data_IF_332594570852
#
_entry.id   IF_332594570852
#
_cell.length_a   1.000
_cell.length_b   1.000
_cell.length_c   1.000
_cell.angle_alpha   90.00
_cell.angle_beta   90.00
_cell.angle_gamma   90.00
#
_symmetry.space_group_name_H-M   'P 1'
#
loop_
_entity.id
_entity.type
_entity.pdbx_description
1 polymer ?
#
# COMPACT_ATOMS: atom_id res chain seq x y z
N UNK A 1 -4.89 -2.44 29.04
CA UNK A 1 -5.64 -2.75 27.45
C UNK A 1 -5.76 -4.32 27.33
N UNK A 2 -5.61 -4.76 28.87
CA UNK A 2 -5.83 -6.07 28.34
C UNK A 2 -7.49 -7.05 28.84
N UNK A 3 -8.70 -6.07 28.16
CA UNK A 3 -9.87 -6.90 28.08
C UNK A 3 -10.28 -6.91 26.37
N UNK A 4 -9.69 -8.01 26.20
CA UNK A 4 -10.74 -7.91 24.69
C UNK A 4 -11.79 -8.17 24.48
N UNK A 5 -12.14 -7.58 23.96
CA UNK A 5 -13.56 -7.72 23.45
C UNK A 5 -14.01 -9.23 22.79
N UNK A 6 -15.44 -9.96 23.21
CA UNK A 6 -15.52 -11.10 22.82
C UNK A 6 -15.60 -11.11 21.24
N UNK A 7 -15.92 -9.98 20.70
CA UNK A 7 -15.71 -10.34 19.18
C UNK A 7 -13.95 -10.37 18.38
N UNK A 8 -13.68 -9.42 18.92
CA UNK A 8 -11.98 -9.69 18.75
C UNK A 8 -11.33 -11.05 19.25
N UNK A 9 -11.83 -11.36 19.94
CA UNK A 9 -11.02 -12.81 20.13
C UNK A 9 -11.02 -14.31 19.00
N UNK A 10 -12.14 -13.67 18.08
CA UNK A 10 -12.52 -14.55 16.99
C UNK A 10 -11.73 -14.20 15.88
N UNK A 11 -11.12 -13.09 15.83
CA UNK A 11 -10.33 -12.56 15.04
C UNK A 11 -8.48 -13.38 15.55
N UNK A 12 -8.45 -13.52 14.00
CA UNK A 12 -6.89 -14.30 14.60
C UNK A 12 -6.18 -12.99 13.72
N UNK A 13 -5.99 -12.19 13.54
CA UNK A 13 -4.80 -10.82 13.25
C UNK A 13 -5.08 -10.93 14.73
N UNK A 14 -5.68 -10.34 15.30
CA UNK A 14 -5.76 -9.73 16.94
C UNK A 14 -5.16 -10.95 17.74
N UNK A 15 -5.25 -12.12 18.07
CA UNK A 15 -4.38 -13.23 18.44
C UNK A 15 -3.53 -13.80 18.29
N UNK A 16 -3.11 -13.79 17.21
CA UNK A 16 -1.68 -13.75 16.56
C UNK A 16 -1.10 -12.69 16.58
N UNK A 17 -1.85 -11.51 17.04
CA UNK A 17 -0.20 -10.24 17.09
C UNK A 17 -0.11 -10.20 18.56
N UNK A 18 -1.20 -10.42 19.26
CA UNK A 18 -0.98 -10.60 20.47
C UNK A 18 0.35 -11.54 21.34
N UNK A 19 0.43 -12.65 20.47
CA UNK A 19 0.95 -14.43 20.73
C UNK A 19 2.07 -13.33 20.15
N UNK A 20 2.86 -12.82 18.83
CA UNK A 20 3.53 -12.10 18.69
C UNK A 20 4.59 -11.23 19.33
N UNK A 21 3.63 -10.28 20.19
CA UNK A 21 4.19 -9.24 20.75
C UNK A 21 4.58 -10.29 22.57
N UNK A 22 4.19 -11.41 22.52
CA UNK A 22 4.64 -12.05 23.76
C UNK A 22 6.18 -12.81 22.88
N UNK A 23 6.48 -12.96 22.19
CA UNK A 23 7.54 -13.31 21.49
C UNK A 23 7.18 -14.93 21.13
N UNK A 24 6.27 -15.37 21.10
CA UNK A 24 5.20 -16.26 20.21
C UNK A 24 5.75 -16.34 18.75
N UNK A 25 6.12 -17.78 18.14
CA UNK A 25 6.55 -17.51 16.79
C UNK A 25 4.84 -18.09 16.40
N UNK A 26 4.52 -17.60 14.62
CA UNK A 26 2.96 -17.60 14.41
C UNK A 26 3.02 -19.23 13.88
N UNK A 27 4.18 -19.97 13.00
CA UNK A 27 4.58 -21.33 12.65
C UNK A 27 5.01 -21.96 13.44
N UNK A 28 5.42 -22.81 13.52
CA UNK A 28 6.49 -24.07 14.52
C UNK A 28 7.73 -24.27 13.49
N UNK A 29 8.71 -24.24 13.93
CA UNK A 29 10.28 -24.41 12.92
C UNK A 29 9.76 -25.54 11.93
N UNK A 30 9.87 -25.06 10.54
CA UNK A 30 9.96 -25.82 9.57
C UNK A 30 8.39 -25.86 8.89
N UNK A 31 7.30 -25.37 9.22
CA UNK A 31 5.91 -25.14 8.42
C UNK A 31 6.53 -24.49 7.34
N UNK A 32 6.09 -25.28 6.68
CA UNK A 32 5.44 -25.22 4.99
C UNK A 32 3.90 -25.14 4.72
N UNK A 33 3.12 -24.66 3.75
CA UNK A 33 1.93 -24.86 3.10
C UNK A 33 0.80 -23.58 3.56
N UNK A 34 -0.60 -23.84 3.47
CA UNK A 34 -1.29 -22.82 3.85
C UNK A 34 -2.34 -23.31 4.89
N UNK A 35 -2.63 -22.13 5.55
CA UNK A 35 -3.54 -21.94 6.64
C UNK A 35 -4.22 -20.87 6.51
N UNK A 36 -5.51 -20.89 6.63
CA UNK A 36 -6.54 -20.21 7.19
C UNK A 36 -6.67 -19.72 8.68
N UNK A 37 -6.67 -19.31 9.81
CA UNK A 37 -6.73 -19.05 10.67
C UNK A 37 -8.09 -17.96 11.59
N UNK A 38 -8.69 -18.20 12.77
CA UNK A 38 -9.58 -17.81 13.29
C UNK A 38 -11.18 -18.24 13.21
N UNK A 39 -11.82 -17.93 13.74
CA UNK A 39 -13.13 -18.09 13.64
C UNK A 39 -13.63 -17.50 12.57
N UNK A 40 -13.32 -16.07 12.39
CA UNK A 40 -13.74 -14.62 11.11
C UNK A 40 -12.97 -15.47 10.15
N UNK A 41 -11.62 -16.45 10.17
CA UNK A 41 -10.92 -16.73 8.99
C UNK A 41 -9.96 -15.27 8.06
N UNK A 42 -10.03 -14.67 9.11
CA UNK A 42 -9.82 -13.42 8.37
C UNK A 42 -7.98 -13.26 8.30
N UNK A 43 -7.38 -14.18 8.52
CA UNK A 43 -5.94 -14.18 8.63
C UNK A 43 -6.02 -15.72 7.72
N UNK A 44 -5.00 -15.19 6.90
CA UNK A 44 -4.06 -16.62 5.82
C UNK A 44 -2.72 -15.99 6.00
N UNK A 45 -2.04 -17.51 6.59
CA UNK A 45 -0.85 -17.86 6.66
C UNK A 45 -0.96 -18.76 5.32
N UNK A 46 0.69 -18.06 4.74
CA UNK A 46 1.31 -18.85 3.27
C UNK A 46 2.81 -19.01 4.14
N UNK A 47 3.38 -19.89 3.98
CA UNK A 47 4.86 -20.32 3.99
C UNK A 47 5.56 -21.16 2.83
N UNK A 48 6.66 -20.92 2.26
CA UNK A 48 6.89 -21.27 1.42
C UNK A 48 8.93 -22.10 1.45
N UNK A 49 9.51 -22.72 0.96
CA UNK A 49 10.77 -23.13 1.17
C UNK A 49 11.36 -22.11 0.10
N UNK A 50 10.89 -22.15 -1.03
CA UNK A 50 11.34 -20.73 -1.95
C UNK A 50 10.74 -19.67 -1.99
N UNK A 51 12.03 -18.77 -1.50
CA UNK A 51 11.36 -16.86 -1.20
C UNK A 51 10.66 -16.74 -3.10
N UNK A 52 11.01 -17.45 -4.42
CA UNK A 52 10.46 -16.46 -5.09
C UNK A 52 8.40 -16.95 -5.06
N UNK A 53 8.37 -17.92 -4.39
CA UNK A 53 7.18 -18.17 -4.97
C UNK A 53 6.33 -17.41 -3.66
N UNK A 54 6.63 -16.35 -2.68
CA UNK A 54 6.56 -15.17 -1.83
C UNK A 54 6.36 -14.41 -2.86
N UNK A 55 6.99 -13.41 -4.07
CA UNK A 55 6.36 -12.90 -4.76
C UNK A 55 5.20 -12.92 -5.59
N UNK A 56 5.37 -14.27 -6.15
CA UNK A 56 4.06 -15.27 -6.94
C UNK A 56 3.21 -14.72 -6.11
N UNK A 57 2.96 -15.43 -5.03
CA UNK A 57 1.90 -15.32 -4.34
C UNK A 57 1.26 -13.99 -3.62
N UNK A 58 2.21 -12.73 -3.02
CA UNK A 58 1.78 -11.62 -2.98
C UNK A 58 1.29 -11.33 -4.16
N UNK A 59 1.47 -11.13 -5.69
CA UNK A 59 0.91 -10.96 -6.76
C UNK A 59 -0.18 -11.90 -6.84
N UNK A 60 -0.55 -12.82 -6.67
CA UNK A 60 -2.12 -13.45 -7.12
C UNK A 60 -2.85 -12.92 -6.14
N UNK A 61 -2.52 -13.23 -4.45
CA UNK A 61 -3.56 -11.97 -3.62
C UNK A 61 -4.19 -11.42 -4.13
N UNK A 62 -2.89 -10.18 -4.56
CA UNK A 62 -3.64 -8.63 -5.02
C UNK A 62 -4.49 -8.94 -6.24
N UNK A 63 -4.15 -9.83 -7.05
CA UNK A 63 -5.14 -9.91 -7.93
C UNK A 63 -6.06 -10.19 -7.73
N UNK A 64 -6.76 -11.04 -6.89
CA UNK A 64 -7.99 -11.32 -6.71
C UNK A 64 -8.68 -10.49 -5.35
N UNK A 65 -8.00 -9.57 -4.38
CA UNK A 65 -8.61 -8.76 -3.84
C UNK A 65 -8.50 -7.43 -4.21
N UNK A 66 -8.47 -7.35 -5.32
CA UNK A 66 -8.97 -6.01 -6.06
C UNK A 66 -9.59 -6.51 -6.70
N UNK A 67 -10.24 -7.67 -7.05
CA UNK A 67 -12.16 -8.00 -7.58
C UNK A 67 -12.87 -7.62 -6.87
N UNK A 68 -12.74 -7.56 -5.75
CA UNK A 68 -13.87 -7.47 -4.30
C UNK A 68 -13.39 -6.16 -3.72
N UNK A 69 -12.23 -5.42 -3.92
CA UNK A 69 -12.32 -4.48 -2.89
C UNK A 69 -13.53 -2.80 -3.71
N UNK A 70 -14.01 -2.23 -2.61
CA UNK A 70 -15.15 -1.13 -2.70
C UNK A 70 -13.82 0.12 -3.94
N UNK A 71 -12.59 0.35 -3.05
CA UNK A 71 -11.35 1.08 -3.37
C UNK A 71 -9.94 -0.11 -3.77
N UNK A 72 -9.35 0.21 -4.23
CA UNK A 72 -8.14 -0.10 -4.45
C UNK A 72 -7.40 0.61 -3.70
N UNK A 73 -7.42 1.56 -2.54
CA UNK A 73 -7.26 2.84 -1.07
C UNK A 73 -7.22 1.06 0.17
N UNK A 74 -8.35 0.37 -0.29
CA UNK A 74 -9.03 -0.62 0.92
C UNK A 74 -7.64 -1.65 0.56
N UNK A 75 -7.33 -2.41 0.08
CA UNK A 75 -6.17 -3.09 -0.41
C UNK A 75 -4.78 -2.63 -0.12
N UNK A 76 -3.83 -2.92 0.67
CA UNK A 76 -2.55 -2.56 0.79
C UNK A 76 -1.53 -3.98 1.02
N UNK A 77 -0.61 -3.94 0.19
CA UNK A 77 0.82 -4.53 0.41
C UNK A 77 1.75 -4.17 1.34
N UNK A 78 2.47 -4.75 1.75
CA UNK A 78 2.91 -4.41 3.11
C UNK A 78 4.28 -5.27 3.36
N UNK A 79 5.17 -4.78 2.56
CA UNK A 79 6.59 -5.50 2.75
C UNK A 79 7.62 -5.25 3.87
N UNK A 80 8.87 -6.02 4.24
CA UNK A 80 9.82 -4.96 4.88
C UNK A 80 10.74 -4.58 4.33
N UNK A 81 11.23 -5.16 3.01
CA UNK A 81 12.58 -4.79 2.34
C UNK A 81 12.25 -3.76 0.85
N UNK A 82 12.84 -2.89 1.05
CA UNK A 82 12.60 -1.84 -0.33
C UNK A 82 13.49 -2.29 -1.56
N UNK A 83 14.78 -3.37 -1.19
CA UNK A 83 15.31 -4.03 -2.86
C UNK A 83 15.45 -5.36 -2.61
N UNK A 84 15.49 -6.23 -3.61
CA UNK A 84 15.15 -7.21 -4.29
C UNK A 84 13.52 -7.54 -5.01
N UNK A 85 13.70 -8.83 -5.15
CA UNK A 85 12.42 -9.55 -5.78
C UNK A 85 11.27 -9.10 -5.02
N UNK A 86 11.07 -9.10 -4.33
CA UNK A 86 9.15 -9.16 -3.08
C UNK A 86 9.66 -7.60 -2.53
N UNK A 87 10.58 -6.94 -3.44
CA UNK A 87 10.44 -5.27 -2.97
C UNK A 87 9.42 -4.25 -3.27
N UNK A 88 9.47 -3.26 -2.45
CA UNK A 88 8.37 -2.34 -2.60
C UNK A 88 8.41 -1.97 -3.65
N UNK A 89 9.58 -1.34 -4.79
CA UNK A 89 9.69 -1.00 -6.16
C UNK A 89 8.94 -1.79 -6.94
N UNK A 90 9.42 -3.12 -6.79
CA UNK A 90 9.64 -4.37 -7.83
C UNK A 90 7.71 -4.80 -7.20
N UNK A 91 7.23 -4.75 -6.49
CA UNK A 91 5.60 -5.06 -6.23
C UNK A 91 5.19 -3.62 -6.88
N UNK A 92 5.46 -2.60 -6.76
CA UNK A 92 4.59 -1.29 -7.12
C UNK A 92 4.52 -1.08 -8.41
N UNK A 93 5.56 -2.01 -9.47
CA UNK A 93 5.40 -1.59 -10.77
C UNK A 93 4.31 -2.86 -11.35
N UNK A 94 4.67 -4.41 -10.81
CA UNK A 94 3.76 -5.21 -11.05
C UNK A 94 2.13 -4.67 -10.56
N UNK A 95 2.11 -4.34 -9.69
CA UNK A 95 0.53 -3.98 -9.11
C UNK A 95 0.05 -2.68 -9.94
N UNK A 96 0.85 -2.02 -10.81
CA UNK A 96 0.35 -0.94 -11.71
C UNK A 96 -0.37 -1.54 -12.86
N UNK A 97 0.65 -2.43 -13.32
CA UNK A 97 0.58 -2.97 -14.50
C UNK A 97 -0.53 -3.76 -14.45
N UNK A 98 -1.01 -4.41 -13.15
CA UNK A 98 -2.39 -5.14 -13.19
C UNK A 98 -3.67 -4.41 -12.81
N UNK A 99 -3.25 -3.20 -12.17
CA UNK A 99 -4.53 -2.32 -11.85
C UNK A 99 -4.89 -1.30 -13.04
N UNK A 100 -3.76 -0.65 -13.51
CA UNK A 100 -3.81 0.03 -14.55
C UNK A 100 -2.81 0.59 -15.56
N UNK A 101 -3.41 -0.38 -16.15
CA UNK A 101 -2.16 -0.88 -17.86
C UNK A 101 -2.48 -0.01 -18.41
N UNK A 102 -4.05 0.67 -18.29
CA UNK A 102 -4.08 1.12 -19.64
C UNK A 102 -4.35 3.31 -19.88
N UNK A 103 -3.77 3.38 -18.54
CA UNK A 103 -3.74 4.84 -18.91
C UNK A 103 -3.37 5.74 -19.71
N UNK A 104 -3.42 6.65 -20.30
CA UNK A 104 -3.14 7.36 -21.50
C UNK A 104 -2.34 8.46 -20.73
N UNK A 105 -2.96 9.21 -19.85
CA UNK A 105 -2.96 10.38 -18.69
C UNK A 105 -1.24 10.02 -17.48
N UNK A 106 -0.69 10.40 -18.29
CA UNK A 106 1.46 9.89 -17.60
C UNK A 106 2.09 11.55 -16.90
N UNK A 107 2.75 10.84 -15.96
CA UNK A 107 4.09 12.01 -15.49
C UNK A 107 5.35 10.90 -15.03
N UNK A 108 6.08 10.88 -15.86
CA UNK A 108 7.46 10.51 -15.46
C UNK A 108 8.48 11.40 -14.83
N UNK A 109 8.67 10.56 -13.27
CA UNK A 109 9.48 11.34 -12.79
C UNK A 109 11.01 11.12 -12.92
N UNK A 110 11.48 11.85 -12.84
CA UNK A 110 13.16 11.55 -13.59
C UNK A 110 14.11 12.24 -12.37
N UNK A 111 15.16 11.45 -12.41
CA UNK A 111 16.70 11.95 -11.45
C UNK A 111 17.76 11.69 -12.58
N UNK A 112 18.67 12.41 -12.90
CA UNK A 112 19.71 12.89 -13.34
C UNK A 112 19.56 11.95 -14.88
N UNK A 113 18.68 12.41 -15.87
CA UNK A 113 18.21 11.80 -16.99
C UNK A 113 17.51 10.26 -16.82
N UNK A 114 17.39 9.84 -15.68
CA UNK A 114 16.27 8.41 -16.03
C UNK A 114 15.00 8.56 -15.35
N UNK A 115 14.43 8.26 -15.56
CA UNK A 115 13.11 7.91 -15.23
C UNK A 115 13.15 6.88 -14.01
N UNK A 116 12.57 7.34 -13.11
CA UNK A 116 12.21 6.29 -11.66
C UNK A 116 11.45 5.69 -11.88
N UNK A 117 10.62 6.11 -12.03
CA UNK A 117 8.65 5.73 -12.19
C UNK A 117 8.18 6.66 -12.75
N UNK A 118 6.84 5.90 -13.13
CA UNK A 118 5.61 6.51 -13.75
C UNK A 118 4.05 6.63 -13.46
N UNK A 119 3.90 7.88 -12.86
CA UNK A 119 2.52 8.39 -12.41
C UNK A 119 1.91 8.21 -13.45
N UNK A 120 0.29 7.54 -13.17
CA UNK A 120 -1.10 8.05 -13.95
C UNK A 120 -1.89 8.18 -13.36
N UNK A 121 -2.86 8.53 -14.03
CA UNK A 121 -4.19 8.95 -13.82
C UNK A 121 -5.09 7.64 -13.59
N UNK A 122 -4.95 7.47 -11.95
CA UNK A 122 -5.95 6.00 -11.38
C UNK A 122 -4.87 5.43 -10.17
N UNK A 123 -3.60 5.97 -10.67
CA UNK A 123 -2.81 4.82 -9.56
C UNK A 123 -3.16 5.15 -8.27
N UNK A 124 -2.68 4.52 -7.37
CA UNK A 124 -2.73 4.43 -5.93
C UNK A 124 -1.53 4.99 -5.61
N UNK A 125 -1.15 6.15 -5.08
CA UNK A 125 0.03 6.67 -4.70
C UNK A 125 -0.14 7.14 -3.04
N UNK A 126 1.65 7.30 -2.50
CA UNK A 126 1.84 8.01 -1.48
C UNK A 126 2.65 9.26 -1.29
N UNK A 127 2.39 9.84 -0.72
CA UNK A 127 2.92 11.23 -0.57
C UNK A 127 4.11 11.03 0.74
N UNK A 128 5.77 11.45 0.64
CA UNK A 128 6.90 10.98 0.96
C UNK A 128 7.52 12.17 2.09
N UNK A 129 6.91 13.01 1.67
CA UNK A 129 7.38 14.24 2.36
C UNK A 129 5.85 15.36 2.95
N UNK A 130 6.22 16.20 3.72
CA UNK A 130 5.52 16.88 4.28
C UNK A 130 5.36 18.30 3.29
N UNK A 131 4.37 18.59 2.81
CA UNK A 131 3.71 19.79 2.10
C UNK A 131 2.73 20.54 2.76
N UNK A 132 3.11 21.73 2.90
CA UNK A 132 2.40 22.58 3.41
C UNK A 132 1.79 23.75 3.12
N UNK A 133 0.39 24.15 3.17
CA UNK A 133 0.28 25.09 2.42
C UNK A 133 -0.56 25.33 0.96
N UNK A 134 -0.41 23.87 0.34
CA UNK A 134 -0.86 23.91 -0.75
C UNK A 134 -1.85 24.87 -1.19
N UNK A 135 -2.37 25.50 -1.88
CA UNK A 135 -3.24 26.73 -2.21
C UNK A 135 -4.18 25.48 -4.22
N UNK A 136 -5.04 25.60 -3.30
CA UNK A 136 -6.09 25.05 -5.01
C UNK A 136 -6.80 26.49 -5.40
N UNK A 137 -7.10 25.69 -6.69
CA UNK A 137 -7.71 26.55 -7.58
C UNK A 137 -8.77 27.70 -7.25
N UNK A 138 -9.58 26.54 -5.95
CA UNK A 138 -10.69 27.24 -5.36
C UNK A 138 -10.68 28.09 -3.96
N UNK A 139 -9.14 28.07 -3.99
CA UNK A 139 -8.85 28.84 -2.77
C UNK A 139 -8.48 28.26 -1.62
N UNK A 140 -8.53 27.11 -1.26
CA UNK A 140 -8.53 26.00 -0.10
C UNK A 140 -6.86 26.29 0.20
N UNK A 141 -6.77 26.14 1.17
CA UNK A 141 -5.25 25.74 1.58
C UNK A 141 -5.35 24.19 2.05
N UNK A 142 -4.36 23.73 1.95
CA UNK A 142 -3.88 22.10 2.07
C UNK A 142 -2.67 21.58 2.17
N UNK A 143 -2.70 20.89 3.60
CA UNK A 143 -1.56 20.04 4.35
C UNK A 143 -1.36 19.06 4.20
N UNK A 144 -0.73 18.29 3.36
CA UNK A 144 -0.40 17.47 2.99
C UNK A 144 0.87 16.38 3.58
N UNK A 145 0.67 15.41 4.94
CA UNK A 145 1.89 14.47 5.31
C UNK A 145 2.83 13.27 4.94
N UNK A 146 3.55 13.18 4.81
CA UNK A 146 4.31 11.83 4.91
C UNK A 146 3.74 10.76 5.08
N UNK A 147 3.19 10.31 4.35
CA UNK A 147 2.08 8.88 4.47
C UNK A 147 0.80 8.63 4.05
N UNK A 148 0.67 10.14 3.63
CA UNK A 148 -0.87 9.76 3.56
C UNK A 148 -0.73 9.22 1.62
N UNK A 149 -2.24 8.29 1.91
CA UNK A 149 -2.37 7.79 0.59
C UNK A 149 -3.09 8.40 -0.22
N UNK A 150 -3.18 7.94 -1.35
CA UNK A 150 -4.67 8.98 -2.22
C UNK A 150 -4.64 8.32 -4.25
N UNK A 151 -5.42 8.68 -4.51
CA UNK A 151 -5.25 8.40 -5.97
C UNK A 151 -5.29 9.65 -7.21
N UNK A 152 -4.78 9.71 -7.67
CA UNK A 152 -4.24 10.58 -8.94
C UNK A 152 -5.68 10.02 -9.90
N UNK A 153 -6.12 11.84 -9.68
CA UNK A 153 -7.41 11.68 -10.32
C UNK A 153 -7.29 12.41 -11.94
N UNK A 154 -6.31 13.62 -11.93
CA UNK A 154 -5.53 14.08 -13.18
C UNK A 154 -4.32 14.33 -13.44
N UNK A 155 -3.53 14.72 -14.42
CA UNK A 155 -2.39 15.13 -14.01
C UNK A 155 -2.55 16.59 -15.39
N UNK A 156 -2.34 17.83 -15.03
CA UNK A 156 -2.11 19.17 -15.83
C UNK A 156 -0.51 19.26 -15.73
N UNK A 157 -0.89 20.79 -16.56
CA UNK A 157 0.57 21.15 -17.12
C UNK A 157 1.43 21.44 -15.44
N UNK A 158 1.30 22.30 -14.50
CA UNK A 158 1.55 22.98 -13.40
C UNK A 158 1.18 21.24 -12.05
N UNK A 159 0.27 21.05 -11.96
CA UNK A 159 0.39 20.26 -11.01
C UNK A 159 -0.66 19.14 -11.21
N UNK A 160 -0.58 17.61 -10.19
CA UNK A 160 -1.31 16.37 -10.33
C UNK A 160 -2.54 16.63 -9.41
N UNK A 161 -3.01 16.31 -9.55
CA UNK A 161 -4.88 15.96 -9.05
C UNK A 161 -4.95 15.07 -8.18
N UNK A 162 -4.47 15.13 -6.73
CA UNK A 162 -4.49 14.03 -6.34
C UNK A 162 -5.82 13.70 -5.17
N UNK A 163 -6.40 13.12 -5.06
CA UNK A 163 -7.42 12.14 -4.04
C UNK A 163 -7.04 11.67 -2.64
N UNK A 164 -6.86 12.53 -1.95
CA UNK A 164 -5.82 11.90 -0.62
C UNK A 164 -7.14 11.39 0.16
N UNK A 165 -7.02 10.43 0.84
CA UNK A 165 -7.80 9.58 1.60
C UNK A 165 -7.69 10.35 2.89
N UNK A 166 -9.20 11.08 3.46
CA UNK A 166 -9.10 12.18 4.99
C UNK A 166 -8.84 13.46 4.71
N UNK A 167 -8.43 13.30 3.48
CA UNK A 167 -8.16 14.64 2.80
C UNK A 167 -8.97 15.47 1.78
N UNK A 168 -9.20 14.54 0.79
CA UNK A 168 -9.75 15.35 -0.25
C UNK A 168 -8.83 15.52 -1.43
N UNK A 169 -9.54 16.43 -2.43
CA UNK A 169 -8.76 16.88 -3.69
C UNK A 169 -8.03 17.53 -3.23
N UNK A 170 -6.50 17.40 -3.76
CA UNK A 170 -5.51 18.32 -3.86
C UNK A 170 -4.64 18.63 -4.83
N UNK A 171 -4.39 19.92 -5.24
CA UNK A 171 -3.17 20.25 -6.61
C UNK A 171 -1.83 19.87 -6.15
N UNK A 172 -1.41 19.02 -6.21
CA UNK A 172 0.19 18.84 -5.79
C UNK A 172 1.07 19.29 -6.65
N UNK A 173 1.73 20.79 -6.10
CA UNK A 173 2.48 21.21 -7.91
C UNK A 173 3.50 20.42 -7.81
N UNK A 174 4.10 20.44 -9.38
CA UNK A 174 5.06 18.88 -10.41
C UNK A 174 6.21 19.56 -9.62
N UNK A 175 6.45 20.52 -8.91
CA UNK A 175 7.83 20.78 -8.23
C UNK A 175 7.76 19.60 -6.49
N UNK A 176 6.80 19.01 -6.29
CA UNK A 176 6.53 18.36 -5.79
C UNK A 176 6.50 16.78 -5.88
N UNK A 177 6.27 16.74 -6.80
CA UNK A 177 5.93 15.38 -7.65
C UNK A 177 7.04 14.30 -7.64
N UNK A 178 8.22 14.78 -6.79
CA UNK A 178 9.54 13.41 -6.79
C UNK A 178 9.27 12.86 -5.18
N UNK A 179 8.35 12.99 -4.89
CA UNK A 179 8.13 12.72 -3.36
C UNK A 179 6.60 12.15 -3.91
N UNK A 180 6.19 12.47 -4.45
CA UNK A 180 4.66 11.33 -4.96
C UNK A 180 5.30 9.94 -5.15
N UNK A 181 5.12 8.51 -4.90
CA UNK A 181 5.59 7.40 -5.19
C UNK A 181 4.50 6.91 -5.34
N UNK A 182 4.53 5.40 -5.84
CA UNK A 182 3.43 4.52 -6.13
C UNK A 182 3.26 3.57 -4.77
N UNK A 183 1.85 4.03 -4.35
CA UNK A 183 1.56 3.35 -3.29
C UNK A 183 0.82 2.07 -2.74
N UNK A 184 0.94 0.90 -3.59
CA UNK A 184 0.35 -0.52 -4.09
C UNK A 184 0.52 -1.29 -2.74
N UNK A 185 2.37 -0.97 -2.71
CA UNK A 185 3.23 -1.70 -1.77
C UNK A 185 3.84 -0.42 -1.12
N UNK A 186 4.11 -0.89 -0.12
CA UNK A 186 4.63 0.20 1.24
C UNK A 186 5.46 -0.36 2.07
N UNK A 187 6.71 0.10 2.79
CA UNK A 187 6.98 -0.84 4.00
C UNK A 187 6.41 -0.36 5.49
N UNK A 188 6.58 -1.60 5.81
CA UNK A 188 6.32 -1.75 7.34
C UNK A 188 5.97 -0.39 8.22
N UNK A 189 7.06 0.43 8.09
CA UNK A 189 7.38 1.58 8.92
C UNK A 189 6.23 2.80 8.05
N UNK A 190 6.17 2.43 7.01
CA UNK A 190 5.26 3.26 6.26
C UNK A 190 3.85 3.42 6.47
N UNK A 191 3.29 2.10 6.78
CA UNK A 191 2.00 1.82 6.97
C UNK A 191 1.42 1.95 8.41
N UNK A 192 2.58 2.42 9.56
CA UNK A 192 1.86 2.70 10.86
C UNK A 192 1.23 3.86 10.87
N UNK A 193 -0.05 3.50 11.82
CA UNK A 193 -1.17 4.39 11.89
C UNK A 193 -1.96 4.03 10.74
N UNK A 194 -2.03 3.55 9.68
CA UNK A 194 -2.97 3.13 8.91
C UNK A 194 -3.43 2.15 8.71
N UNK A 195 -4.73 1.90 8.17
CA UNK A 195 -5.85 0.99 8.64
C UNK A 195 -6.56 0.44 6.87
N UNK A 196 -6.47 -0.51 6.65
CA UNK A 196 -7.11 -1.09 5.55
C UNK A 196 -8.16 -2.55 6.07
N UNK A 197 -8.88 -2.39 5.32
CA UNK A 197 -9.62 -3.56 4.87
C UNK A 197 -8.96 -5.20 4.60
N UNK A 198 -8.03 -4.96 3.23
CA UNK A 198 -7.11 -6.26 3.72
C UNK A 198 -6.08 -6.01 3.33
N UNK A 199 -4.83 -6.75 4.41
CA UNK A 199 -3.60 -6.32 4.32
C UNK A 199 -2.69 -7.69 3.54
N UNK A 200 -1.67 -7.93 2.85
CA UNK A 200 -0.93 -8.31 2.23
C UNK A 200 0.14 -8.60 2.65
N UNK A 201 0.52 -9.29 2.99
CA UNK A 201 2.10 -9.31 3.92
C UNK A 201 3.18 -10.33 3.27
N UNK A 202 4.43 -9.75 2.90
CA UNK A 202 5.68 -10.79 2.56
C UNK A 202 7.08 -10.14 3.02
#
# INVERSE_FOLDING_TARGET
>A
LDKIHRQAQKSAIITESIRVRQGKQLTSDGWTGEETRGELQDMILNCYTDKSNTYHNIVQYFKEEIKHAKSILDVQIIVPCKQGVSSVASLNHIAQQIYNPKSKKQYKIMKSGVVQWVLKVGDKVINKQNKYQIINSDGSVVDIFNGNLGIIKDIKDDYILIDFQGIGYVEVPKSHAPYIELGYAITCHSAQGSQFDTVIGG
#
